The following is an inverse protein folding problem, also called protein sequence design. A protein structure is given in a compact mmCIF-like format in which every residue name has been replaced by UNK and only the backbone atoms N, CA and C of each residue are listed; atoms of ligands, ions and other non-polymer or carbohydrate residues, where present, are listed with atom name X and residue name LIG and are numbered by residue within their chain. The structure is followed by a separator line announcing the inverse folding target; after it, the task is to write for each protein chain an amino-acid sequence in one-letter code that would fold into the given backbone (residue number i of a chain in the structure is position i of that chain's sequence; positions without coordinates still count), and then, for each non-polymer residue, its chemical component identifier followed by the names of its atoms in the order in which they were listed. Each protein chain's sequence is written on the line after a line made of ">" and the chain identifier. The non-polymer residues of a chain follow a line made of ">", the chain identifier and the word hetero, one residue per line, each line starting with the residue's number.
data_IF_338290867433
#
_entry.id   IF_338290867433
#
_cell.length_a   1.000
_cell.length_b   1.000
_cell.length_c   1.000
_cell.angle_alpha   90.00
_cell.angle_beta   90.00
_cell.angle_gamma   90.00
#
_symmetry.space_group_name_H-M   'P 1'
#
loop_
_entity.id
_entity.type
_entity.pdbx_description
1 polymer ?
#
# COMPACT_ATOMS: atom_id res chain seq x y z
N UNK A 1 -8.40 2.96 6.25
CA UNK A 1 -8.91 2.09 5.73
C UNK A 1 -7.77 2.24 4.58
N UNK A 2 -8.11 1.10 3.77
CA UNK A 2 -7.50 1.07 2.24
C UNK A 2 -7.83 0.81 1.03
N UNK A 3 -7.56 1.14 -0.07
CA UNK A 3 -8.05 1.63 -1.17
C UNK A 3 -7.20 1.10 -2.29
N UNK A 4 -8.61 0.29 -3.36
CA UNK A 4 -7.73 -0.22 -4.88
C UNK A 4 -8.43 0.98 -5.87
N UNK A 5 -8.12 1.46 -7.05
CA UNK A 5 -8.68 2.32 -7.97
C UNK A 5 -7.65 2.12 -8.88
N UNK A 6 -8.18 2.52 -10.15
CA UNK A 6 -7.09 3.12 -11.39
C UNK A 6 -7.67 3.98 -12.11
N UNK A 7 -9.05 4.21 -11.62
CA UNK A 7 -9.89 5.52 -11.81
C UNK A 7 -10.54 6.70 -11.19
N UNK A 8 -11.10 7.82 -11.85
CA UNK A 8 -11.74 8.74 -10.81
C UNK A 8 -13.13 7.86 -11.15
N UNK A 9 -13.91 7.35 -12.23
CA UNK A 9 -15.37 6.83 -12.08
C UNK A 9 -15.13 5.28 -11.26
N UNK A 10 -14.02 4.60 -10.81
CA UNK A 10 -14.22 3.83 -9.80
C UNK A 10 -13.03 3.64 -9.21
N UNK A 11 -13.58 3.53 -7.60
CA UNK A 11 -12.35 2.73 -6.56
C UNK A 11 -13.79 1.77 -5.55
N UNK A 12 -12.75 1.15 -4.69
CA UNK A 12 -12.49 0.46 -3.62
C UNK A 12 -12.80 0.79 -2.31
N UNK A 13 -12.92 0.64 -1.22
CA UNK A 13 -12.44 1.35 -0.03
C UNK A 13 -12.47 0.02 1.13
N UNK A 14 -11.53 -0.67 2.02
CA UNK A 14 -11.86 -1.97 2.02
C UNK A 14 -10.82 -1.82 3.82
N UNK A 15 -11.30 -2.11 4.69
CA UNK A 15 -10.77 -2.68 6.39
C UNK A 15 -10.78 -1.43 7.13
N UNK A 16 -9.65 -1.15 7.38
CA UNK A 16 -9.49 -0.23 8.48
C UNK A 16 -10.04 -0.34 10.25
N UNK A 17 -9.71 1.26 10.56
CA UNK A 17 -9.71 1.30 11.82
C UNK A 17 -11.14 2.28 12.00
N UNK A 18 -11.94 2.44 12.81
CA UNK A 18 -12.88 3.25 13.46
C UNK A 18 -13.19 3.70 14.72
N UNK A 19 -12.39 3.42 15.58
CA UNK A 19 -12.38 2.99 16.99
C UNK A 19 -12.47 1.51 17.07
N UNK A 20 -12.79 0.69 16.37
CA UNK A 20 -12.16 -0.65 15.77
C UNK A 20 -12.07 -1.20 14.45
N UNK A 21 -11.76 -2.28 14.69
CA UNK A 21 -11.15 -2.81 13.44
C UNK A 21 -12.37 -3.52 12.39
N UNK A 22 -12.77 -2.90 11.81
CA UNK A 22 -13.90 -3.27 10.71
C UNK A 22 -13.21 -3.94 9.15
N UNK A 23 -14.25 -4.44 8.51
CA UNK A 23 -13.95 -5.55 7.87
C UNK A 23 -14.67 -4.68 6.44
N UNK A 24 -15.29 -3.66 6.34
CA UNK A 24 -16.01 -2.79 5.62
C UNK A 24 -15.46 -2.63 3.78
N UNK A 25 -16.73 -3.02 2.88
CA UNK A 25 -16.09 -2.63 1.50
C UNK A 25 -17.28 -1.33 1.36
N UNK A 26 -16.75 -0.41 0.74
CA UNK A 26 -17.57 0.38 -0.14
C UNK A 26 -16.93 0.52 -1.16
N UNK A 27 -17.99 0.73 -2.13
CA UNK A 27 -17.39 0.80 -3.57
C UNK A 27 -18.04 1.79 -4.13
N UNK A 28 -17.01 3.10 -4.87
CA UNK A 28 -17.24 4.26 -5.50
C UNK A 28 -17.67 3.81 -7.14
N UNK A 29 -18.95 4.37 -7.59
CA UNK A 29 -18.92 4.07 -9.24
C UNK A 29 -18.93 5.65 -9.77
N UNK A 30 -18.23 6.59 -9.20
CA UNK A 30 -17.96 7.65 -9.78
C UNK A 30 -18.68 8.80 -9.52
N UNK A 31 -19.85 8.57 -8.68
CA UNK A 31 -20.68 9.38 -8.45
C UNK A 31 -21.33 9.17 -6.40
N UNK A 32 -21.12 7.90 -6.03
CA UNK A 32 -21.65 7.70 -4.69
C UNK A 32 -21.09 6.54 -4.59
N UNK A 33 -20.44 6.15 -3.15
CA UNK A 33 -20.06 4.88 -2.76
C UNK A 33 -21.37 4.46 -1.95
N UNK A 34 -21.19 2.97 -2.01
CA UNK A 34 -22.40 1.96 -2.01
C UNK A 34 -21.30 0.71 -0.73
N UNK A 35 -22.22 0.52 0.50
CA UNK A 35 -21.69 -0.92 0.89
C UNK A 35 -21.47 -1.80 0.45
N UNK A 36 -20.52 -2.81 0.10
CA UNK A 36 -20.52 -4.08 -0.90
C UNK A 36 -20.33 -5.15 -0.08
N UNK A 37 -19.86 -6.51 -0.62
CA UNK A 37 -19.42 -7.54 0.75
C UNK A 37 -17.95 -7.49 1.45
N UNK A 38 -18.07 -7.72 2.77
CA UNK A 38 -17.12 -7.51 3.48
C UNK A 38 -15.94 -7.85 3.12
N UNK A 39 -14.38 -7.44 3.57
CA UNK A 39 -13.50 -8.78 3.74
C UNK A 39 -13.98 -9.72 4.97
N UNK A 40 -13.71 -11.12 5.22
CA UNK A 40 -13.83 -12.29 5.49
C UNK A 40 -13.12 -11.60 6.88
N UNK A 41 -12.01 -11.00 6.88
CA UNK A 41 -11.61 -10.82 8.04
C UNK A 41 -11.10 -9.44 8.65
N UNK A 42 -11.63 -8.80 9.46
CA UNK A 42 -11.55 -7.22 9.82
C UNK A 42 -10.11 -6.90 10.28
N UNK A 43 -9.28 -6.17 9.35
CA UNK A 43 -7.59 -5.95 9.33
C UNK A 43 -8.17 -4.35 8.80
N UNK A 44 -6.84 -3.62 9.47
CA UNK A 44 -6.31 -2.36 9.35
C UNK A 44 -4.81 -2.29 9.22
N UNK A 45 -4.33 -1.38 8.83
CA UNK A 45 -3.01 -1.10 8.54
C UNK A 45 -2.45 -1.91 7.07
N UNK A 46 -3.44 -3.05 6.39
CA UNK A 46 -3.09 -4.10 5.77
C UNK A 46 -2.97 -3.12 4.39
N UNK A 47 -2.36 -3.79 3.01
CA UNK A 47 -1.36 -3.96 1.83
C UNK A 47 -2.69 -3.86 1.08
N UNK A 48 -2.87 -2.70 0.06
CA UNK A 48 -4.06 -3.29 -1.27
C UNK A 48 -3.65 -2.39 -2.47
N UNK A 49 -3.99 -3.20 -3.31
CA UNK A 49 -3.75 -2.98 -4.72
C UNK A 49 -4.94 -3.52 -5.64
N UNK A 50 -4.86 -3.13 -6.83
CA UNK A 50 -5.85 -3.50 -8.02
C UNK A 50 -7.07 -2.52 -8.60
N UNK A 51 -8.17 -3.00 -9.14
CA UNK A 51 -9.08 -1.88 -9.27
C UNK A 51 -10.66 -2.40 -8.09
N UNK A 52 -11.48 -1.34 -8.78
CA UNK A 52 -12.89 -1.27 -8.19
C UNK A 52 -13.42 -2.89 -7.91
N UNK A 53 -13.10 -3.54 -9.32
CA UNK A 53 -13.30 -4.70 -9.69
C UNK A 53 -12.78 -5.79 -9.58
N UNK A 54 -11.52 -5.38 -8.90
CA UNK A 54 -10.56 -7.07 -9.17
C UNK A 54 -9.63 -6.18 -8.29
N UNK A 55 -9.76 -6.28 -6.99
CA UNK A 55 -8.43 -6.06 -5.69
C UNK A 55 -8.09 -6.89 -5.03
N UNK A 56 -6.81 -6.78 -4.25
CA UNK A 56 -6.45 -7.36 -3.51
C UNK A 56 -5.96 -6.86 -1.89
N UNK A 57 -6.45 -7.77 -0.87
CA UNK A 57 -6.14 -7.14 0.24
C UNK A 57 -4.92 -7.94 0.94
N UNK A 58 -4.14 -7.36 1.10
CA UNK A 58 -3.01 -8.44 2.29
C UNK A 58 -2.62 -7.97 3.04
N UNK A 59 -2.26 -9.10 4.16
CA UNK A 59 -1.75 -8.77 5.44
C UNK A 59 -2.01 -7.97 6.40
N UNK A 60 -1.82 -7.31 7.37
CA UNK A 60 -2.20 -6.38 8.23
C UNK A 60 -1.89 -6.66 9.28
N UNK A 61 -3.04 -5.79 10.34
CA UNK A 61 -3.42 -6.23 11.68
C UNK A 61 -5.07 -6.30 11.89
N UNK A 62 -5.38 -7.74 12.58
CA UNK A 62 -6.84 -8.06 12.84
C UNK A 62 -6.77 -7.59 14.53
N UNK A 63 -5.96 -7.55 15.38
CA UNK A 63 -5.88 -7.28 16.79
C UNK A 63 -5.39 -5.87 17.37
N UNK A 64 -6.11 -4.82 17.40
CA UNK A 64 -5.37 -3.42 18.37
C UNK A 64 -5.10 -4.20 19.66
N UNK A 65 -5.54 -4.94 20.38
CA UNK A 65 -5.10 -4.61 21.53
C UNK A 65 -3.38 -5.97 21.58
N UNK A 66 -3.79 -6.54 20.87
CA UNK A 66 -2.35 -7.51 20.69
C UNK A 66 -1.66 -7.00 20.02
N UNK A 67 -1.91 -6.61 18.97
CA UNK A 67 -1.15 -6.09 17.51
C UNK A 67 -1.26 -7.26 16.83
N UNK A 68 -1.72 -7.85 16.79
CA UNK A 68 -1.42 -9.75 15.90
C UNK A 68 -1.57 -8.83 14.71
N UNK A 69 0.06 -9.43 13.71
CA UNK A 69 -0.11 -9.17 12.38
C UNK A 69 -0.22 -10.47 11.69
N UNK A 70 -1.16 -10.03 10.64
CA UNK A 70 -1.42 -11.51 9.45
C UNK A 70 -0.70 -11.78 8.21
N UNK A 71 -0.61 -13.01 7.67
CA UNK A 71 0.12 -12.83 6.12
C UNK A 71 -1.41 -12.96 5.58
N UNK A 72 -2.22 -12.85 5.70
CA UNK A 72 -3.89 -13.30 5.22
C UNK A 72 -4.25 -12.78 3.97
N UNK A 73 -4.13 -13.03 2.91
CA UNK A 73 -4.75 -12.41 1.45
C UNK A 73 -5.76 -13.17 1.38
N UNK A 74 -6.95 -11.75 0.43
CA UNK A 74 -8.09 -12.01 -0.25
C UNK A 74 -8.20 -11.12 -1.73
N UNK A 75 -8.89 -11.83 -2.40
CA UNK A 75 -8.95 -11.54 -3.80
C UNK A 75 -10.33 -10.78 -3.85
N UNK A 76 -10.65 -9.47 -4.51
CA UNK A 76 -12.30 -9.03 -4.63
C UNK A 76 -12.09 -9.80 -6.23
N UNK A 77 -13.60 -10.10 -6.58
CA UNK A 77 -13.70 -10.56 -7.86
C UNK A 77 -14.83 -9.50 -8.82
N UNK A 78 -15.10 -8.27 -7.85
CA UNK A 78 -16.17 -7.23 -8.12
C UNK A 78 -17.53 -7.23 -7.54
N UNK A 79 -17.56 -8.56 -6.69
CA UNK A 79 -18.49 -8.92 -5.94
C UNK A 79 -18.25 -9.47 -4.40
N UNK A 80 -17.86 -9.78 -4.45
CA UNK A 80 -17.16 -10.71 -3.09
C UNK A 80 -15.28 -11.08 -2.94
N UNK A 81 -14.85 -11.12 -1.71
CA UNK A 81 -13.92 -11.13 -1.11
C UNK A 81 -13.68 -13.27 -1.41
N UNK A 82 -12.34 -13.63 -1.61
CA UNK A 82 -12.18 -14.93 -1.35
C UNK A 82 -10.92 -14.69 -0.94
N UNK A 83 -10.75 -15.72 0.33
CA UNK A 83 -8.81 -15.91 0.45
C UNK A 83 -8.07 -16.81 -0.20
N UNK A 84 -6.94 -16.09 -0.82
CA UNK A 84 -6.13 -16.95 -1.97
C UNK A 84 -5.19 -16.97 -0.97
N UNK A 85 -3.72 -17.39 -1.64
CA UNK A 85 -2.33 -17.99 -1.07
C UNK A 85 -1.87 -16.74 -0.18
N UNK A 86 -1.41 -17.07 0.97
CA UNK A 86 -1.13 -15.69 2.02
C UNK A 86 0.15 -15.64 1.35
N UNK A 87 1.02 -14.54 2.15
CA UNK A 87 2.05 -13.80 1.86
C UNK A 87 2.70 -14.72 2.88
N UNK A 88 4.57 -14.92 2.31
CA UNK A 88 4.98 -15.39 2.94
C UNK A 88 5.57 -14.47 4.14
N UNK A 89 5.89 -13.18 4.24
CA UNK A 89 6.14 -12.53 5.76
C UNK A 89 4.79 -11.90 6.20
N UNK A 90 4.70 -11.72 7.28
CA UNK A 90 3.76 -10.90 8.41
C UNK A 90 4.19 -9.37 7.84
N UNK A 91 3.09 -8.51 7.42
CA UNK A 91 3.67 -7.04 7.41
C UNK A 91 2.34 -6.38 7.53
N UNK A 92 2.44 -5.21 7.72
CA UNK A 92 1.57 -3.86 7.21
C UNK A 92 2.53 -2.60 6.54
N UNK A 93 1.68 -1.76 6.50
CA UNK A 93 2.19 -0.22 5.94
C UNK A 93 3.42 -0.59 4.94
N UNK A 94 3.31 -1.86 4.03
CA UNK A 94 4.31 -1.27 2.51
C UNK A 94 3.73 -0.31 1.65
N UNK A 95 4.85 -0.26 0.37
CA UNK A 95 4.18 0.28 -0.76
C UNK A 95 3.69 -0.30 -1.50
N UNK A 96 2.64 -0.08 -2.42
CA UNK A 96 1.68 -1.15 -2.87
C UNK A 96 1.34 -1.03 -4.16
N UNK A 97 2.29 -1.43 -5.09
CA UNK A 97 1.91 -1.70 -6.89
C UNK A 97 1.24 -2.55 -7.33
N UNK A 98 0.39 -2.27 -8.43
CA UNK A 98 -0.84 -2.76 -8.95
C UNK A 98 -1.91 -2.36 -9.56
N UNK A 99 -2.23 -2.98 -10.26
CA UNK A 99 -3.99 -1.89 -11.23
C UNK A 99 -4.77 -3.51 -11.18
N UNK A 100 -4.26 -4.72 -10.93
CA UNK A 100 -5.14 -5.71 -10.87
C UNK A 100 -5.11 -6.64 -9.82
N UNK A 101 -6.19 -7.51 -9.79
CA UNK A 101 -5.79 -8.85 -8.23
C UNK A 101 -4.83 -9.86 -9.12
N UNK A 102 -4.69 -9.72 -10.00
CA UNK A 102 -3.81 -10.83 -10.52
C UNK A 102 -2.06 -10.72 -10.92
N UNK A 103 -1.98 -9.37 -10.39
CA UNK A 103 -0.14 -9.15 -10.51
C UNK A 103 -0.08 -7.91 -9.68
N UNK A 104 0.69 -7.32 -8.82
CA UNK A 104 1.30 -6.64 -7.95
C UNK A 104 2.42 -6.73 -6.40
N UNK A 105 2.71 -5.87 -6.30
CA UNK A 105 3.95 -6.18 -5.49
C UNK A 105 3.55 -5.24 -3.98
N UNK A 106 3.93 -5.71 -3.18
CA UNK A 106 4.03 -5.26 -1.76
C UNK A 106 5.66 -5.15 -1.33
N UNK A 107 5.84 -3.97 -1.34
CA UNK A 107 7.25 -3.39 -0.84
C UNK A 107 7.61 -3.25 0.50
N UNK A 108 8.47 -3.56 1.05
CA UNK A 108 8.83 -3.08 2.73
C UNK A 108 8.09 -3.53 3.91
N UNK A 109 7.64 -1.92 4.78
CA UNK A 109 6.65 -2.07 5.48
C UNK A 109 7.31 -2.44 6.94
N UNK A 110 6.17 -2.45 8.00
CA UNK A 110 6.99 -3.05 9.44
C UNK A 110 6.26 -4.60 9.57
N UNK A 111 6.80 -4.92 10.23
CA UNK A 111 7.09 -6.49 10.83
C UNK A 111 6.59 -6.24 12.70
N UNK A 112 6.01 -6.75 13.02
CA UNK A 112 5.64 -6.58 14.67
C UNK A 112 5.80 -8.27 14.83
N UNK A 113 6.69 -8.56 15.60
CA UNK A 113 6.53 -10.26 15.98
C UNK A 113 5.40 -10.43 16.73
N UNK A 114 4.61 -11.39 16.33
CA UNK A 114 3.25 -11.72 17.43
C UNK A 114 3.01 -11.32 18.66
N UNK A 115 4.46 -11.72 19.39
CA UNK A 115 4.37 -12.04 20.60
C UNK A 115 5.91 -12.46 21.20
N UNK A 116 6.96 -11.99 22.66
CA UNK A 116 5.75 -11.41 23.64
C UNK A 116 5.79 -9.82 23.36
N UNK A 117 4.71 -9.55 24.07
CA UNK A 117 4.91 -7.50 24.60
C UNK A 117 6.22 -7.17 24.01
N UNK A 118 6.11 -6.35 23.66
CA UNK A 118 7.98 -5.31 23.66
C UNK A 118 8.93 -6.03 22.85
N UNK A 119 8.37 -6.86 21.54
CA UNK A 119 9.86 -7.11 20.63
C UNK A 119 9.48 -6.02 19.46
N UNK A 120 10.79 -5.76 19.44
CA UNK A 120 11.06 -4.52 18.03
C UNK A 120 10.06 -4.60 17.31
N UNK A 121 9.94 -3.51 16.62
CA UNK A 121 9.27 -3.38 15.08
C UNK A 121 10.26 -3.48 14.46
N UNK A 122 10.30 -4.30 13.03
CA UNK A 122 11.30 -4.39 12.45
C UNK A 122 10.62 -3.57 10.76
N UNK A 123 11.55 -2.84 9.99
CA UNK A 123 11.36 -1.97 8.92
C UNK A 123 11.87 -2.99 8.13
N UNK A 124 11.56 -4.29 7.69
CA UNK A 124 12.53 -5.05 6.11
C UNK A 124 12.84 -4.42 4.87
N UNK A 125 13.70 -4.60 4.16
CA UNK A 125 13.60 -4.33 2.77
C UNK A 125 12.92 -5.08 2.36
N UNK A 126 12.73 -5.97 2.72
CA UNK A 126 11.98 -7.44 1.53
C UNK A 126 10.92 -6.89 1.25
N UNK A 127 10.14 -7.76 -0.25
CA UNK A 127 9.45 -7.26 -1.06
C UNK A 127 8.72 -8.66 -1.01
N UNK A 128 7.75 -8.76 -1.92
CA UNK A 128 6.84 -10.39 -2.10
C UNK A 128 5.98 -9.44 -3.37
N UNK A 129 6.50 -10.59 -4.65
CA UNK A 129 5.71 -10.10 -5.34
C UNK A 129 4.47 -11.09 -5.80
N UNK A 130 3.34 -10.94 -6.48
CA UNK A 130 1.95 -11.40 -6.29
C UNK A 130 1.64 -12.05 -8.28
N UNK A 131 1.80 -12.82 -8.46
CA UNK A 131 1.64 -13.49 -10.26
C UNK A 131 0.28 -13.89 -10.30
N UNK A 132 -0.76 -13.74 -9.14
CA UNK A 132 -2.13 -14.24 -9.66
C UNK A 132 -2.28 -15.42 -8.90
N UNK A 133 -1.31 -16.30 -8.10
CA UNK A 133 -1.64 -17.72 -7.38
C UNK A 133 -0.19 -17.98 -6.53
N UNK A 134 0.46 -17.35 -6.40
CA UNK A 134 1.36 -17.27 -5.39
C UNK A 134 2.03 -15.95 -5.32
N UNK A 135 2.76 -15.86 -3.71
CA UNK A 135 3.82 -14.60 -3.90
C UNK A 135 5.11 -15.19 -3.55
N UNK A 136 6.27 -14.31 -4.01
CA UNK A 136 7.92 -14.19 -4.59
C UNK A 136 8.10 -13.43 -3.96
N UNK A 137 9.53 -13.76 -2.78
CA UNK A 137 10.25 -12.76 -2.75
C UNK A 137 11.06 -12.71 -4.14
N UNK A 138 11.41 -11.11 -4.26
CA UNK A 138 12.01 -10.61 -5.42
C UNK A 138 12.94 -9.54 -4.63
N UNK A 139 14.09 -8.83 -5.50
CA UNK A 139 15.13 -7.85 -4.79
C UNK A 139 14.21 -6.68 -4.02
N UNK A 140 15.60 -6.60 -2.97
CA UNK A 140 14.74 -5.64 -1.83
C UNK A 140 15.28 -4.49 -2.58
N UNK A 141 14.08 -3.47 -1.69
CA UNK A 141 14.82 -1.78 -1.19
C UNK A 141 15.83 -1.60 -0.78
N UNK A 142 16.60 -0.19 -1.07
CA UNK A 142 17.85 -0.15 -0.32
C UNK A 142 17.90 0.00 0.84
N UNK A 143 16.86 0.78 1.21
CA UNK A 143 16.28 1.35 2.34
C UNK A 143 14.53 0.34 3.20
N UNK A 144 15.24 0.01 4.00
CA UNK A 144 14.23 -0.89 5.15
C UNK A 144 13.16 0.21 5.38
N UNK A 145 11.84 0.49 5.15
CA UNK A 145 10.67 1.89 5.95
C UNK A 145 9.19 1.51 5.80
N UNK A 146 8.54 2.26 6.22
CA UNK A 146 6.89 1.69 6.09
C UNK A 146 6.25 2.80 5.82
N UNK A 147 5.00 2.94 6.24
CA UNK A 147 4.25 3.78 5.67
C UNK A 147 4.69 4.43 4.31
N UNK A 148 5.15 4.19 3.43
CA UNK A 148 5.55 4.16 2.41
C UNK A 148 4.36 3.92 0.93
N UNK A 149 4.40 5.45 0.51
CA UNK A 149 3.66 5.19 -0.66
C UNK A 149 3.61 5.02 -1.83
N UNK A 150 3.25 4.02 -2.52
CA UNK A 150 3.48 3.61 -3.59
C UNK A 150 2.52 3.56 -4.79
N UNK A 151 2.85 3.41 -5.88
CA UNK A 151 2.16 3.43 -7.51
C UNK A 151 3.18 3.03 -8.59
N UNK A 152 2.00 2.59 -9.48
CA UNK A 152 2.61 1.80 -10.93
C UNK A 152 2.03 0.41 -10.86
N UNK A 153 3.36 -0.29 -11.51
CA UNK A 153 2.61 -1.67 -11.51
C UNK A 153 3.45 -2.53 -10.90
N UNK A 154 3.27 -4.27 -10.81
CA UNK A 154 3.90 -5.26 -10.71
C UNK A 154 5.74 -5.32 -11.04
N UNK A 155 5.71 -4.49 -12.19
CA UNK A 155 6.99 -4.45 -12.96
C UNK A 155 7.31 -3.11 -13.71
N UNK A 156 7.01 -2.09 -12.62
CA UNK A 156 7.17 -0.92 -13.07
C UNK A 156 6.63 0.67 -11.95
N UNK A 157 7.56 0.68 -10.99
CA UNK A 157 6.69 1.50 -10.11
C UNK A 157 7.71 2.49 -9.18
N UNK A 158 6.92 2.88 -8.20
CA UNK A 158 7.68 3.89 -7.62
C UNK A 158 7.50 3.47 -5.68
N UNK A 159 8.03 3.76 -5.13
CA UNK A 159 7.97 3.59 -3.73
C UNK A 159 8.68 4.82 -3.17
N UNK A 160 7.92 6.20 -2.51
CA UNK A 160 8.19 7.29 -2.02
C UNK A 160 8.11 7.72 -0.78
N UNK A 161 8.84 8.05 0.07
CA UNK A 161 8.77 8.67 1.46
C UNK A 161 8.67 7.24 1.87
N UNK A 162 8.36 7.92 3.53
CA UNK A 162 8.44 6.82 4.70
C UNK A 162 8.58 6.85 6.32
N UNK A 163 8.84 6.13 6.80
CA UNK A 163 9.71 6.04 7.98
C UNK A 163 10.12 4.74 8.53
N UNK A 164 11.06 4.34 10.06
CA UNK A 164 11.72 5.31 10.38
C UNK A 164 12.86 5.51 9.58
N UNK A 165 13.69 6.98 9.55
CA UNK A 165 13.34 8.03 9.63
C UNK A 165 12.78 8.85 8.83
N UNK A 166 11.57 9.55 9.06
CA UNK A 166 10.80 10.23 8.29
C UNK A 166 11.50 10.56 7.04
N UNK A 167 11.82 10.55 5.86
CA UNK A 167 12.30 10.61 4.82
C UNK A 167 11.73 11.01 3.68
N UNK A 168 12.41 11.91 3.00
CA UNK A 168 11.80 12.19 0.82
C UNK A 168 12.68 10.97 0.28
N UNK A 169 13.01 10.02 0.53
CA UNK A 169 13.99 8.89 -0.38
C UNK A 169 12.39 8.22 -1.28
N UNK A 170 12.91 8.50 -2.35
CA UNK A 170 12.43 7.38 -3.59
C UNK A 170 13.49 6.87 -3.93
N UNK A 171 12.55 5.46 -4.54
CA UNK A 171 12.89 4.23 -5.50
C UNK A 171 11.74 4.03 -6.61
N UNK A 172 13.56 3.83 -7.30
CA UNK A 172 12.00 3.31 -8.49
C UNK A 172 12.19 1.59 -8.77
N UNK A 173 11.29 1.05 -8.98
CA UNK A 173 10.93 -0.45 -9.58
C UNK A 173 11.10 -0.56 -10.81
N UNK A 174 11.84 -1.38 -11.75
CA UNK A 174 12.21 -1.93 -13.28
C UNK A 174 11.84 -3.18 -13.54
N UNK A 175 11.06 -3.87 -12.61
CA UNK A 175 10.35 -5.37 -12.54
C UNK A 175 11.06 -6.15 -11.88
N UNK A 176 12.77 -5.79 -11.74
CA UNK A 176 13.87 -6.68 -11.48
C UNK A 176 14.35 -6.00 -9.83
N UNK A 177 14.66 -4.98 -10.26
CA UNK A 177 15.50 -4.12 -8.87
C UNK A 177 15.08 -2.79 -8.36
N UNK A 178 15.21 -2.12 -7.41
CA UNK A 178 15.36 -0.68 -6.97
C UNK A 178 15.95 0.03 -6.93
N UNK A 179 16.00 1.19 -7.60
CA UNK A 179 16.99 2.26 -8.02
C UNK A 179 16.72 3.46 -7.24
N UNK A 180 17.19 4.31 -6.63
CA UNK A 180 17.66 4.77 -5.96
C UNK A 180 17.10 6.46 -6.96
N UNK A 181 15.97 7.29 -7.44
CA UNK A 181 16.06 8.62 -7.95
C UNK A 181 15.52 9.95 -6.93
N UNK A 182 15.19 10.85 -8.02
CA UNK A 182 14.99 12.20 -7.13
C UNK A 182 13.75 12.00 -6.37
N UNK A 183 14.46 12.60 -4.99
CA UNK A 183 13.78 12.65 -3.63
C UNK A 183 12.15 13.34 -4.12
N UNK A 184 11.02 12.88 -2.79
CA UNK A 184 10.19 13.93 -2.67
C UNK A 184 10.34 15.33 -1.89
N UNK A 185 9.78 16.40 -2.58
CA UNK A 185 10.43 17.88 -1.85
C UNK A 185 10.32 17.65 -0.28
N UNK A 186 9.46 17.11 0.32
CA UNK A 186 9.04 17.10 1.77
C UNK A 186 8.78 15.97 2.19
N UNK A 187 9.63 15.55 3.05
CA UNK A 187 9.93 14.61 3.78
C UNK A 187 8.49 13.77 4.54
N UNK A 188 8.17 12.44 4.27
CA UNK A 188 6.73 12.41 5.10
C UNK A 188 6.41 11.12 5.20
N UNK A 189 5.46 10.59 5.79
CA UNK A 189 4.72 9.31 5.86
C UNK A 189 3.19 9.06 5.61
N UNK A 190 2.69 8.54 5.41
CA UNK A 190 1.35 7.95 5.48
C UNK A 190 0.53 8.44 4.48
N UNK A 191 1.26 9.27 3.41
CA UNK A 191 0.81 9.69 2.70
C UNK A 191 0.21 9.19 1.60
N UNK A 192 -1.26 9.65 0.75
CA UNK A 192 -1.63 8.71 -0.07
C UNK A 192 -0.92 8.80 -1.75
N UNK A 193 -1.72 8.16 -2.50
CA UNK A 193 -1.11 8.04 -3.94
C UNK A 193 -2.01 7.78 -4.73
N UNK A 194 -1.51 8.35 -5.99
CA UNK A 194 -2.16 7.82 -7.19
C UNK A 194 -2.01 5.94 -7.55
N UNK A 195 -3.01 5.35 -7.86
CA UNK A 195 -2.62 3.93 -8.52
C UNK A 195 -1.33 4.07 -9.59
N UNK A 196 -1.15 4.58 -10.43
CA UNK A 196 -0.34 4.79 -11.47
C UNK A 196 -0.61 3.54 -12.45
N UNK A 197 -0.06 3.96 -14.00
CA UNK A 197 0.40 2.90 -14.51
C UNK A 197 1.45 2.41 -14.81
N UNK A 198 2.65 3.15 -14.54
CA UNK A 198 4.05 2.93 -13.94
C UNK A 198 4.97 3.56 -13.04
N UNK A 199 6.34 4.02 -13.92
CA UNK A 199 6.95 4.28 -12.78
C UNK A 199 7.10 5.67 -13.29
N UNK A 200 6.64 6.53 -14.52
CA UNK A 200 7.08 7.36 -15.12
C UNK A 200 5.56 8.85 -15.04
N UNK A 201 4.49 8.37 -13.94
CA UNK A 201 4.07 9.47 -13.63
C UNK A 201 3.29 8.87 -12.81
N UNK A 202 2.79 9.96 -11.50
CA UNK A 202 2.37 9.89 -10.52
C UNK A 202 1.75 10.75 -9.53
N UNK A 203 1.13 10.66 -8.63
CA UNK A 203 1.36 11.62 -7.60
C UNK A 203 1.40 11.05 -6.17
N UNK A 204 1.84 12.25 -5.18
CA UNK A 204 1.28 11.40 -3.84
C UNK A 204 0.99 12.70 -3.12
N UNK A 205 0.18 12.80 -2.31
CA UNK A 205 -0.48 13.92 -1.53
C UNK A 205 -0.51 13.98 0.15
N UNK A 206 -0.77 14.94 0.90
CA UNK A 206 -1.06 14.81 2.32
C UNK A 206 0.36 14.03 3.05
N UNK A 207 -0.48 13.05 3.94
CA UNK A 207 0.32 12.31 4.93
C UNK A 207 0.89 13.55 6.65
N UNK A 208 1.86 12.59 6.90
CA UNK A 208 2.45 13.53 8.39
C UNK A 208 3.76 13.47 7.94
N UNK A 209 4.30 14.54 8.83
CA UNK A 209 5.99 14.89 8.66
C UNK A 209 6.37 15.26 10.51
N UNK A 210 6.55 15.93 10.85
CA UNK A 210 6.06 16.49 12.37
C UNK A 210 4.78 16.87 12.25
N UNK A 211 3.75 17.58 11.66
CA UNK A 211 2.33 17.75 11.34
C UNK A 211 1.84 17.01 10.32
N UNK A 212 0.73 17.28 10.52
CA UNK A 212 -0.74 16.65 9.16
C UNK A 212 0.06 17.93 7.98
N UNK A 213 0.30 16.94 6.79
CA UNK A 213 0.36 17.81 5.48
C UNK A 213 -0.33 17.76 4.69
N UNK A 214 -0.31 19.10 3.84
CA UNK A 214 -1.46 19.44 2.94
C UNK A 214 -0.67 19.23 1.81
N UNK A 215 0.50 18.81 1.80
CA UNK A 215 1.36 19.32 -0.27
C UNK A 215 1.00 18.10 -0.68
N UNK A 216 0.67 18.61 -2.15
CA UNK A 216 0.61 17.49 -3.29
C UNK A 216 1.96 17.77 -4.24
N UNK A 217 2.77 16.63 -4.40
CA UNK A 217 3.05 16.10 -5.52
C UNK A 217 3.24 15.09 -6.91
N UNK A 218 3.50 16.06 -7.86
CA UNK A 218 3.72 15.17 -9.05
C UNK A 218 4.80 14.78 -9.43
N UNK A 219 4.84 13.55 -9.84
CA UNK A 219 6.03 12.68 -10.62
C UNK A 219 6.11 12.54 -12.06
N UNK A 220 6.91 12.81 -12.89
CA UNK A 220 6.92 13.19 -14.06
C UNK A 220 8.15 12.03 -15.01
N UNK A 221 8.46 11.26 -14.12
CA UNK A 221 9.35 10.66 -14.35
C UNK A 221 10.83 10.80 -14.56
N UNK A 222 11.10 11.60 -13.87
CA UNK A 222 12.94 12.26 -13.57
C UNK A 222 12.75 13.29 -12.00
N UNK A 223 11.50 13.59 -11.74
CA UNK A 223 11.50 15.06 -10.87
C UNK A 223 10.11 15.19 -10.50
N UNK A 224 10.27 15.71 -9.26
CA UNK A 224 8.93 15.90 -8.15
C UNK A 224 8.22 17.18 -8.23
N UNK A 225 7.51 17.55 -8.45
CA UNK A 225 6.83 19.18 -8.50
C UNK A 225 5.59 19.16 -7.67
N UNK A 226 5.75 20.44 -7.18
CA UNK A 226 4.48 21.23 -6.03
C UNK A 226 3.65 21.61 -6.41
N UNK A 227 2.70 21.08 -6.22
CA UNK A 227 1.24 21.72 -6.98
C UNK A 227 0.38 22.04 -5.70
N UNK A 228 -0.77 22.25 -6.20
CA UNK A 228 -1.85 22.70 -5.28
C UNK A 228 -2.19 21.95 -4.12
N UNK A 229 -1.88 22.05 -3.04
CA UNK A 229 -2.35 21.54 -1.92
C UNK A 229 -3.69 21.15 -1.68
N UNK A 230 -3.76 19.74 -0.69
CA UNK A 230 -5.21 19.87 -0.28
C UNK A 230 -5.70 20.32 0.33
#
# INVERSE_FOLDING_TARGET
>A
LKSAGVTQNGALGFGGNTGSIVSITESYNGSTWTEVNDLNTARWDLNGFGSYTAAIAAAGVYDVNAVLPTNAVESWNGSSWTEVAEMNTTRQNGANLGTTNTAGLVAGGSVRPGSPPGTPVSFPTDNELWNGSAWTEVNNLNTGRAAISGFGTSTSGIGAAGTPPTTNAVESWDGTSWTEVSEVNTARYNASSTQGTDNTSGMIFGGYSTTRVGSTETWDGSSWTEVNDL
#
